data_IF_119408808533
#
_entry.id   IF_119408808533
#
_cell.length_a   1.000
_cell.length_b   1.000
_cell.length_c   1.000
_cell.angle_alpha   90.00
_cell.angle_beta   90.00
_cell.angle_gamma   90.00
#
_symmetry.space_group_name_H-M   'P 1'
#
loop_
_entity.id
_entity.type
_entity.pdbx_description
1 polymer ?
#
# COMPACT_ATOMS: atom_id res chain seq x y z
N UNK A 1 10.22 19.87 13.17
CA UNK A 1 8.89 18.99 13.37
C UNK A 1 9.72 18.07 11.91
N UNK A 2 9.03 16.97 12.41
CA UNK A 2 9.28 15.68 11.29
C UNK A 2 8.02 15.94 10.39
N UNK A 3 8.69 15.59 9.20
CA UNK A 3 7.37 15.88 7.69
C UNK A 3 6.03 14.98 7.81
N UNK A 4 5.33 15.59 7.89
CA UNK A 4 3.72 14.49 7.48
C UNK A 4 3.79 15.01 6.37
N UNK A 5 3.22 13.42 6.04
CA UNK A 5 2.92 12.80 4.99
C UNK A 5 1.35 12.12 4.35
N UNK A 6 1.08 12.08 3.31
CA UNK A 6 0.57 11.12 3.33
C UNK A 6 0.38 10.11 1.96
N UNK A 7 0.01 9.02 2.23
CA UNK A 7 0.03 7.82 1.21
C UNK A 7 -1.39 7.09 0.89
N UNK A 8 -1.49 7.70 -0.35
CA UNK A 8 -2.83 6.78 -0.82
C UNK A 8 -2.81 5.73 -2.02
N UNK A 9 -3.75 5.02 -1.19
CA UNK A 9 -4.25 3.27 -2.15
C UNK A 9 -5.34 3.45 -2.62
N UNK A 10 -5.14 2.62 -3.46
CA UNK A 10 -6.16 1.93 -3.76
C UNK A 10 -7.20 1.45 -3.33
N UNK A 11 -8.08 0.77 -3.01
CA UNK A 11 -8.44 -0.54 -2.37
C UNK A 11 -9.37 -1.33 -2.89
N UNK A 12 -8.90 -2.50 -3.09
CA UNK A 12 -10.12 -2.91 -3.93
C UNK A 12 -10.02 -4.47 -3.06
N UNK A 13 -11.48 -4.67 -2.88
CA UNK A 13 -11.99 -6.08 -1.46
C UNK A 13 -12.59 -7.38 -3.14
N UNK A 14 -12.48 -7.97 -2.68
CA UNK A 14 -12.58 -9.82 -3.85
C UNK A 14 -12.89 -10.52 -3.24
N UNK A 15 -13.70 -11.82 -3.08
CA UNK A 15 -13.84 -12.85 -2.62
C UNK A 15 -13.75 -13.99 -3.57
N UNK A 16 -13.19 -14.65 -3.11
CA UNK A 16 -12.35 -16.09 -3.90
C UNK A 16 -13.13 -17.24 -3.40
N UNK A 17 -13.56 -18.04 -4.75
CA UNK A 17 -14.10 -19.31 -4.20
C UNK A 17 -15.70 -19.16 -4.73
N UNK A 18 -16.18 -20.03 -5.29
CA UNK A 18 -17.47 -20.72 -5.68
C UNK A 18 -18.79 -20.63 -4.66
N UNK A 19 -18.61 -19.03 -4.26
CA UNK A 19 -20.05 -19.04 -3.53
C UNK A 19 -20.84 -17.85 -3.99
N UNK A 20 -22.28 -17.94 -3.89
CA UNK A 20 -23.34 -17.12 -4.82
C UNK A 20 -23.42 -16.58 -3.35
N UNK A 21 -24.19 -15.38 -4.23
CA UNK A 21 -24.13 -14.08 -2.68
C UNK A 21 -25.13 -14.44 -1.90
N UNK A 22 -26.27 -15.29 -1.70
CA UNK A 22 -27.02 -15.70 -1.35
C UNK A 22 -27.20 -15.85 0.36
N UNK A 23 -27.59 -15.06 1.05
CA UNK A 23 -28.42 -15.24 2.62
C UNK A 23 -27.54 -15.79 3.60
N UNK A 24 -26.21 -15.80 4.07
CA UNK A 24 -26.09 -15.64 5.31
C UNK A 24 -25.55 -14.26 6.70
N UNK A 25 -25.22 -13.21 6.05
CA UNK A 25 -24.88 -12.53 6.54
C UNK A 25 -25.17 -10.87 6.33
N UNK A 26 -26.30 -11.00 5.80
CA UNK A 26 -26.96 -9.42 5.19
C UNK A 26 -25.95 -9.11 3.94
N UNK A 27 -26.19 -7.65 3.55
CA UNK A 27 -25.02 -6.94 2.83
C UNK A 27 -23.85 -6.48 3.80
N UNK A 28 -22.62 -7.51 3.90
CA UNK A 28 -22.06 -7.04 4.62
C UNK A 28 -20.54 -6.24 3.52
N UNK A 29 -19.96 -4.92 4.31
CA UNK A 29 -19.21 -4.58 3.68
C UNK A 29 -17.94 -4.51 4.31
N UNK A 30 -17.07 -3.49 3.74
CA UNK A 30 -15.71 -3.28 4.31
C UNK A 30 -15.49 -2.81 5.72
N UNK A 31 -16.58 -1.99 5.30
CA UNK A 31 -16.95 -1.08 6.62
C UNK A 31 -16.90 -1.98 7.61
N UNK A 32 -17.43 -3.13 7.77
CA UNK A 32 -18.24 -3.78 8.45
C UNK A 32 -16.95 -4.66 9.07
N UNK A 33 -16.13 -4.94 8.21
CA UNK A 33 -15.10 -5.73 8.62
C UNK A 33 -13.70 -5.04 9.86
N UNK A 34 -13.19 -3.51 8.95
CA UNK A 34 -12.51 -2.88 9.71
C UNK A 34 -13.16 -1.94 10.69
N UNK A 35 -14.33 -2.35 10.70
CA UNK A 35 -15.28 -2.12 12.43
C UNK A 35 -15.10 -2.54 13.13
N UNK A 36 -15.17 -4.07 12.92
CA UNK A 36 -14.93 -5.56 13.90
C UNK A 36 -13.50 -5.44 14.24
N UNK A 37 -12.58 -5.28 13.27
CA UNK A 37 -10.54 -5.25 13.10
C UNK A 37 -10.39 -4.19 14.18
N UNK A 38 -11.19 -3.08 13.77
CA UNK A 38 -11.10 -1.82 14.86
C UNK A 38 -11.32 -1.90 16.26
N UNK A 39 -12.31 -2.76 16.74
CA UNK A 39 -13.26 -3.30 18.10
C UNK A 39 -12.24 -4.28 18.29
N UNK A 40 -11.64 -5.22 17.67
CA UNK A 40 -10.83 -6.19 18.60
C UNK A 40 -9.39 -5.42 19.06
N UNK A 41 -8.78 -4.64 18.12
CA UNK A 41 -7.57 -4.25 18.12
C UNK A 41 -7.62 -2.99 18.59
N UNK A 42 -8.73 -2.45 19.67
CA UNK A 42 -8.76 -1.18 20.66
C UNK A 42 -8.65 -1.93 22.49
N UNK A 43 -8.86 -2.88 22.55
CA UNK A 43 -8.95 -3.37 23.52
C UNK A 43 -7.57 -3.33 24.26
N UNK A 44 -6.45 -3.91 24.11
CA UNK A 44 -5.08 -3.58 24.19
C UNK A 44 -4.48 -3.80 23.22
N UNK A 45 -3.05 -3.29 23.69
CA UNK A 45 -1.48 -3.25 22.17
C UNK A 45 -1.42 -4.99 21.94
N UNK A 46 -2.25 -5.48 20.47
CA UNK A 46 -1.17 -6.72 19.91
C UNK A 46 -0.17 -6.77 19.53
N UNK A 47 0.64 -7.14 20.03
CA UNK A 47 2.06 -8.04 20.07
C UNK A 47 2.47 -8.58 18.81
N UNK A 48 3.33 -8.74 17.59
CA UNK A 48 4.08 -9.42 16.64
C UNK A 48 5.28 -9.62 16.89
N UNK A 49 5.35 -10.67 17.66
CA UNK A 49 6.91 -11.43 17.93
C UNK A 49 7.78 -11.78 16.68
N UNK A 50 7.04 -11.84 15.80
CA UNK A 50 7.87 -12.16 14.16
C UNK A 50 7.73 -10.69 13.42
N UNK A 51 7.09 -10.12 13.96
CA UNK A 51 7.58 -8.56 13.10
C UNK A 51 8.33 -7.59 14.09
N UNK A 52 8.46 -8.27 15.24
CA UNK A 52 9.22 -7.07 16.58
C UNK A 52 8.18 -5.93 16.62
N UNK A 53 6.85 -5.69 16.02
CA UNK A 53 6.05 -4.81 16.56
C UNK A 53 5.04 -4.76 16.86
N UNK A 54 4.24 -3.70 17.79
CA UNK A 54 2.93 -3.26 18.52
C UNK A 54 1.79 -2.85 17.68
N UNK A 55 0.68 -3.05 18.32
CA UNK A 55 -0.36 -2.26 17.10
C UNK A 55 -1.40 -1.60 17.96
N UNK A 56 -2.22 -1.03 18.44
CA UNK A 56 -3.45 -0.65 19.25
C UNK A 56 -4.29 0.29 18.33
N UNK A 57 -5.61 0.01 17.85
CA UNK A 57 -6.43 1.32 17.53
C UNK A 57 -7.09 2.21 18.26
N UNK A 58 -6.67 3.31 18.22
CA UNK A 58 -6.79 3.72 19.55
C UNK A 58 -8.09 4.92 19.58
N UNK A 59 -8.89 5.12 18.31
CA UNK A 59 -9.72 5.40 17.95
C UNK A 59 -10.26 5.08 16.43
N UNK A 60 -11.50 5.40 16.27
CA UNK A 60 -12.50 5.23 14.80
C UNK A 60 -13.82 5.79 14.76
N UNK A 61 -14.23 6.47 13.69
CA UNK A 61 -15.40 6.85 13.16
C UNK A 61 -15.62 6.44 11.86
N UNK A 62 -17.19 5.92 11.94
CA UNK A 62 -17.54 5.70 10.93
C UNK A 62 -18.51 7.10 10.34
N UNK A 63 -18.39 7.37 8.74
CA UNK A 63 -19.65 8.25 8.51
C UNK A 63 -19.93 7.92 7.31
N UNK A 64 -21.15 8.42 6.81
CA UNK A 64 -21.71 8.37 5.33
C UNK A 64 -21.87 9.72 5.00
N UNK A 65 -21.56 9.93 4.13
CA UNK A 65 -20.67 11.48 3.00
C UNK A 65 -21.73 11.60 2.04
N UNK A 66 -22.46 12.68 1.93
CA UNK A 66 -24.13 12.87 1.01
C UNK A 66 -23.48 14.22 0.24
N UNK A 67 -24.75 14.11 -0.55
CA UNK A 67 -24.61 15.75 -1.50
C UNK A 67 -25.55 16.31 -0.49
N UNK A 68 -25.86 17.86 -1.20
CA UNK A 68 -26.86 18.42 -0.81
C UNK A 68 -28.22 18.05 -0.93
N UNK A 69 -28.02 16.93 -1.90
CA UNK A 69 -29.82 16.39 -2.25
C UNK A 69 -30.23 15.11 -1.17
N UNK A 70 -28.96 14.89 -0.69
CA UNK A 70 -28.96 13.57 0.60
C UNK A 70 -28.52 12.52 0.11
N UNK A 71 -28.39 12.24 -1.37
CA UNK A 71 -28.13 11.02 -1.68
C UNK A 71 -26.50 10.71 -1.35
N UNK A 72 -26.09 9.47 -1.00
CA UNK A 72 -25.09 8.84 -0.50
C UNK A 72 -23.93 8.79 -1.62
N UNK A 73 -22.97 9.88 -1.22
CA UNK A 73 -21.53 10.03 -2.41
C UNK A 73 -20.51 8.62 -1.44
N UNK A 74 -20.07 8.33 -0.63
CA UNK A 74 -19.51 7.18 -0.21
C UNK A 74 -19.56 7.33 1.15
N UNK A 75 -19.38 5.73 1.91
CA UNK A 75 -18.66 5.87 2.95
C UNK A 75 -17.60 6.19 3.81
N UNK A 76 -17.49 6.46 4.43
CA UNK A 76 -16.12 6.90 5.23
C UNK A 76 -15.59 6.04 6.78
N UNK A 77 -14.43 5.65 6.71
CA UNK A 77 -14.17 4.87 7.98
C UNK A 77 -12.69 6.04 8.60
N UNK A 78 -12.71 6.57 9.70
CA UNK A 78 -11.67 7.05 9.78
C UNK A 78 -11.00 6.46 11.00
N UNK A 79 -10.11 6.81 11.29
CA UNK A 79 -9.23 5.85 12.92
C UNK A 79 -7.86 6.62 12.63
N UNK A 80 -7.20 5.97 14.23
CA UNK A 80 -5.88 6.19 14.82
C UNK A 80 -5.17 5.46 15.20
N UNK A 81 -4.32 4.93 14.75
CA UNK A 81 -3.54 3.69 15.11
C UNK A 81 -2.43 4.17 15.97
N UNK A 82 -1.94 3.68 17.46
CA UNK A 82 -1.35 3.57 17.61
C UNK A 82 0.12 2.74 17.45
N UNK A 83 1.18 2.47 16.84
CA UNK A 83 2.23 1.33 16.56
C UNK A 83 3.63 1.63 16.73
N UNK A 84 4.51 0.88 16.90
CA UNK A 84 5.99 0.84 16.96
C UNK A 84 6.51 -0.33 17.16
N UNK A 85 7.83 0.40 17.06
CA UNK A 85 9.09 -1.27 17.00
C UNK A 85 9.86 -1.29 18.13
N UNK A 86 9.38 -2.26 18.80
CA UNK A 86 10.92 -3.28 20.07
C UNK A 86 11.61 -3.92 19.35
N UNK A 87 12.26 -4.67 20.74
CA UNK A 87 13.92 -5.23 20.18
C UNK A 87 14.91 -4.90 20.09
N UNK A 88 15.07 -3.54 20.18
CA UNK A 88 16.45 -2.60 19.91
C UNK A 88 16.33 -1.87 21.18
N UNK A 89 17.63 -2.02 22.19
CA UNK A 89 17.84 -0.64 23.19
C UNK A 89 18.27 0.61 22.37
N UNK A 90 17.73 1.54 23.05
CA UNK A 90 18.03 3.02 22.85
C UNK A 90 17.83 3.39 24.09
N UNK A 91 19.01 4.82 24.19
CA UNK A 91 19.42 5.89 24.93
C UNK A 91 18.82 7.03 24.05
N UNK A 92 17.11 7.22 25.21
CA UNK A 92 16.63 8.57 25.20
C UNK A 92 17.23 9.78 25.96
N UNK A 93 17.73 11.08 24.86
CA UNK A 93 18.52 11.77 25.84
C UNK A 93 17.45 13.13 25.62
N UNK A 94 17.53 13.95 26.55
CA UNK A 94 16.72 15.35 26.65
C UNK A 94 17.40 16.00 25.33
N UNK A 95 16.52 16.53 24.66
CA UNK A 95 17.43 17.23 23.51
C UNK A 95 17.90 18.74 23.91
N UNK A 96 17.35 19.50 25.07
CA UNK A 96 17.73 20.85 25.18
C UNK A 96 19.00 20.59 26.55
N UNK A 97 19.04 19.43 27.42
CA UNK A 97 20.04 19.33 28.36
C UNK A 97 20.78 18.35 28.35
N UNK A 98 20.52 17.19 27.19
CA UNK A 98 21.62 16.68 26.48
C UNK A 98 22.13 15.29 27.67
N UNK A 99 21.36 15.13 28.54
CA UNK A 99 21.00 14.23 29.31
C UNK A 99 20.35 13.00 29.52
N UNK A 100 20.82 11.96 29.56
CA UNK A 100 20.05 10.50 29.54
C UNK A 100 18.97 10.88 30.11
N UNK A 101 17.63 10.34 29.87
CA UNK A 101 16.29 10.26 30.38
C UNK A 101 15.57 9.10 30.57
N UNK A 102 16.25 8.18 30.01
CA UNK A 102 15.79 7.01 29.94
C UNK A 102 16.29 5.86 29.21
N UNK A 103 16.57 4.30 29.58
CA UNK A 103 17.13 3.62 28.08
C UNK A 103 16.21 2.86 27.80
N UNK A 104 15.71 3.24 26.79
CA UNK A 104 14.79 1.89 26.45
C UNK A 104 15.43 0.14 26.15
N UNK A 105 14.91 -0.51 26.74
CA UNK A 105 14.97 -2.12 26.46
C UNK A 105 14.60 -2.40 25.80
N UNK A 106 15.10 -3.76 25.06
CA UNK A 106 14.52 -4.47 23.89
C UNK A 106 13.02 -4.75 24.38
N UNK A 107 12.08 -4.69 25.50
CA UNK A 107 10.99 -5.20 26.02
C UNK A 107 10.00 -3.95 25.71
N UNK A 108 10.84 -2.73 25.50
CA UNK A 108 9.89 -1.11 25.36
C UNK A 108 10.28 -0.97 23.67
N UNK A 109 8.47 -0.43 23.57
CA UNK A 109 8.40 0.23 22.37
C UNK A 109 8.23 1.92 22.42
N UNK A 110 8.92 2.38 21.49
CA UNK A 110 8.26 3.73 21.36
C UNK A 110 7.24 3.84 20.05
N UNK A 111 6.00 4.12 20.96
CA UNK A 111 4.73 3.99 19.89
C UNK A 111 4.57 5.16 19.66
N UNK A 112 4.00 5.31 18.21
CA UNK A 112 3.33 6.92 17.28
C UNK A 112 2.35 6.56 16.84
N UNK A 113 1.17 7.47 17.36
CA UNK A 113 -0.03 7.59 16.56
C UNK A 113 0.33 7.87 15.27
N UNK A 114 -0.52 7.81 14.27
CA UNK A 114 -0.60 7.30 12.55
C UNK A 114 -2.41 7.48 12.56
N UNK A 115 -2.90 8.55 11.97
CA UNK A 115 -3.87 8.41 11.20
C UNK A 115 -4.56 7.84 10.08
N UNK A 116 -5.47 7.56 9.43
CA UNK A 116 -5.80 6.92 8.29
C UNK A 116 -7.30 7.46 8.26
N UNK A 117 -7.78 7.31 6.84
CA UNK A 117 -9.09 7.66 5.88
C UNK A 117 -9.21 6.85 5.12
N UNK A 118 -10.40 5.83 5.22
CA UNK A 118 -10.91 5.07 4.40
C UNK A 118 -11.92 5.61 3.57
N UNK A 119 -11.89 5.55 2.47
CA UNK A 119 -13.97 6.11 1.66
C UNK A 119 -13.82 4.90 0.77
N UNK A 120 -15.21 4.59 0.74
CA UNK A 120 -15.66 3.55 -0.02
C UNK A 120 -17.15 3.83 -1.07
N UNK A 121 -16.89 3.13 -2.18
CA UNK A 121 -18.12 4.04 -2.77
C UNK A 121 -19.25 2.76 -2.64
N UNK A 122 -19.99 3.96 -2.42
CA UNK A 122 -21.98 2.93 -2.71
C UNK A 122 -22.48 2.00 -3.66
N UNK A 123 -21.75 2.15 -4.47
CA UNK A 123 -22.41 1.96 -5.79
C UNK A 123 -21.07 0.66 -6.43
N UNK A 124 -19.95 0.94 -5.80
CA UNK A 124 -18.89 -0.19 -6.34
C UNK A 124 -18.22 -0.34 -4.88
N UNK A 125 -18.99 -1.39 -3.99
CA UNK A 125 -18.38 -1.55 -2.38
C UNK A 125 -17.21 -2.58 -2.44
N UNK A 126 -16.88 -2.91 -3.24
CA UNK A 126 -15.63 -3.93 -3.88
C UNK A 126 -14.28 -2.57 -3.84
N UNK A 127 -14.79 -1.21 -4.22
CA UNK A 127 -13.48 -0.54 -4.49
C UNK A 127 -13.55 0.34 -3.53
N UNK A 128 -12.22 0.97 -2.78
CA UNK A 128 -12.24 2.16 -1.92
C UNK A 128 -10.89 3.04 -2.40
N UNK A 129 -10.75 3.79 -1.54
CA UNK A 129 -9.31 4.51 -1.66
C UNK A 129 -9.31 4.73 0.02
N UNK A 130 -7.96 4.16 0.56
CA UNK A 130 -7.39 4.11 1.70
C UNK A 130 -6.01 4.87 2.00
N UNK A 131 -6.48 5.88 2.58
CA UNK A 131 -4.88 6.60 3.02
C UNK A 131 -4.66 6.89 4.47
N UNK A 132 -3.45 6.55 4.52
CA UNK A 132 -2.25 6.41 5.52
C UNK A 132 -1.41 7.52 5.75
N UNK A 133 -1.69 7.98 6.94
CA UNK A 133 -0.44 9.54 7.31
C UNK A 133 0.61 8.82 7.71
N UNK A 134 2.34 9.14 7.24
CA UNK A 134 3.42 8.78 7.40
C UNK A 134 4.02 10.00 8.38
N UNK A 135 5.15 9.83 8.86
CA UNK A 135 5.95 10.64 9.62
C UNK A 135 7.49 10.36 9.51
N UNK A 136 7.41 11.57 8.34
CA UNK A 136 8.80 10.47 7.66
C UNK A 136 9.37 9.29 7.18
N UNK A 137 9.95 8.49 7.28
CA UNK A 137 10.15 7.13 7.46
C UNK A 137 8.91 6.28 7.63
N UNK A 138 8.49 6.58 8.80
CA UNK A 138 7.56 5.83 9.70
C UNK A 138 6.21 5.68 9.13
N UNK A 139 4.91 4.82 9.03
CA UNK A 139 3.93 4.60 8.39
C UNK A 139 3.38 3.26 9.23
N UNK A 140 2.16 3.22 9.35
CA UNK A 140 1.11 2.07 9.84
C UNK A 140 0.66 1.08 8.49
N UNK A 141 1.30 1.32 7.65
CA UNK A 141 0.59 0.62 6.16
C UNK A 141 1.22 -0.91 6.55
N UNK A 142 2.49 -1.31 6.72
CA UNK A 142 2.46 -2.28 6.59
C UNK A 142 2.10 -3.47 8.06
N UNK A 143 2.06 -2.63 9.07
CA UNK A 143 1.35 -3.17 10.23
C UNK A 143 -0.48 -3.47 10.21
N UNK A 144 -0.48 -2.56 9.87
CA UNK A 144 -2.21 -2.60 9.44
C UNK A 144 -2.32 -3.47 8.22
N UNK A 145 -1.81 -3.59 7.05
CA UNK A 145 -2.12 -4.46 6.03
C UNK A 145 -1.74 -5.87 6.39
N UNK A 146 -1.08 -5.93 7.48
CA UNK A 146 -1.03 -7.58 7.47
C UNK A 146 -1.75 -7.96 8.71
N UNK A 147 -1.91 -6.88 9.82
CA UNK A 147 -3.47 -7.73 10.89
C UNK A 147 -4.40 -7.48 9.85
N UNK A 148 -4.90 -6.54 9.33
CA UNK A 148 -6.24 -6.65 8.63
C UNK A 148 -6.38 -7.89 7.74
N UNK A 149 -5.10 -8.14 6.72
CA UNK A 149 -5.34 -9.17 6.12
C UNK A 149 -5.93 -10.54 6.65
N UNK A 150 -4.55 -10.66 7.65
CA UNK A 150 -4.95 -11.44 8.67
C UNK A 150 -5.87 -11.52 9.29
N UNK A 151 -6.82 -10.69 9.83
CA UNK A 151 -8.21 -10.85 10.64
C UNK A 151 -9.17 -11.02 9.34
N UNK A 152 -8.97 -10.49 8.08
CA UNK A 152 -10.20 -10.75 7.39
C UNK A 152 -10.17 -12.42 6.95
N UNK A 153 -8.81 -12.82 6.57
CA UNK A 153 -8.66 -14.38 6.11
C UNK A 153 -9.23 -15.11 7.19
N UNK A 154 -9.60 -14.75 8.51
CA UNK A 154 -9.68 -15.80 9.57
C UNK A 154 -11.09 -15.62 10.00
N UNK A 155 -11.37 -14.54 9.56
CA UNK A 155 -13.01 -14.03 10.41
C UNK A 155 -13.87 -14.05 9.33
N UNK A 156 -13.35 -14.02 8.00
CA UNK A 156 -14.48 -13.97 6.77
C UNK A 156 -13.80 -15.14 5.79
N UNK A 157 -14.06 -16.04 5.75
CA UNK A 157 -13.49 -17.20 4.77
C UNK A 157 -14.42 -16.69 3.41
N UNK A 158 -13.13 -17.11 2.67
CA UNK A 158 -12.95 -16.41 0.78
C UNK A 158 -12.92 -14.60 0.84
N UNK A 159 -13.07 -14.16 1.60
CA UNK A 159 -12.54 -12.51 1.90
C UNK A 159 -11.31 -12.25 1.90
N UNK A 160 -11.01 -11.71 0.69
CA UNK A 160 -9.73 -10.54 0.86
C UNK A 160 -9.48 -9.25 0.46
N UNK A 161 -8.62 -8.18 0.29
CA UNK A 161 -8.57 -7.14 0.22
C UNK A 161 -6.88 -7.11 -0.97
N UNK A 162 -6.95 -6.24 -1.84
CA UNK A 162 -5.54 -5.40 -2.18
C UNK A 162 -5.08 -4.11 -2.31
N UNK A 163 -4.30 -3.09 -1.75
CA UNK A 163 -3.98 -1.72 -1.68
C UNK A 163 -2.61 -1.86 -2.70
N UNK A 164 -3.23 -1.15 -3.70
CA UNK A 164 -2.42 -0.52 -4.75
C UNK A 164 -2.23 0.89 -4.70
N UNK A 165 -0.83 1.08 -5.01
CA UNK A 165 -0.67 2.86 -5.29
C UNK A 165 -1.84 3.70 -6.12
N UNK A 166 -2.04 4.83 -5.22
CA UNK A 166 -3.09 5.34 -6.35
C UNK A 166 -1.78 6.97 -6.06
N UNK A 167 -1.93 7.37 -7.50
CA UNK A 167 -1.20 8.57 -7.68
C UNK A 167 -2.33 9.54 -7.94
N UNK A 168 -2.38 10.48 -8.00
CA UNK A 168 -3.65 11.78 -8.78
C UNK A 168 -2.96 11.41 -10.35
N UNK A 169 -3.25 12.22 -10.97
CA UNK A 169 -2.91 12.05 -12.73
C UNK A 169 -1.54 13.35 -12.79
N UNK A 170 -2.19 14.13 -11.63
CA UNK A 170 -1.50 15.74 -11.36
C UNK A 170 -0.25 15.50 -10.87
N UNK A 171 -0.30 14.40 -9.93
CA UNK A 171 0.71 14.19 -9.21
C UNK A 171 2.01 13.09 -9.80
N UNK A 172 1.13 12.63 -10.99
CA UNK A 172 2.36 11.76 -11.85
C UNK A 172 2.82 12.88 -13.11
N UNK A 173 2.09 13.79 -13.20
CA UNK A 173 2.82 14.98 -14.45
C UNK A 173 3.84 15.33 -13.67
N UNK A 174 3.85 15.79 -12.53
CA UNK A 174 4.68 16.33 -11.87
C UNK A 174 6.09 15.80 -12.05
N UNK A 175 5.84 14.22 -11.75
CA UNK A 175 7.12 13.61 -11.68
C UNK A 175 7.43 13.83 -13.37
N UNK A 176 6.82 13.52 -14.09
CA UNK A 176 7.22 13.61 -15.68
C UNK A 176 7.78 14.97 -16.08
N UNK A 177 7.25 15.95 -15.50
CA UNK A 177 8.34 17.31 -16.23
C UNK A 177 8.82 17.83 -15.14
N UNK A 178 9.08 17.80 -13.92
CA UNK A 178 10.40 18.02 -12.88
C UNK A 178 10.92 16.82 -12.39
N UNK A 179 10.52 15.54 -12.41
CA UNK A 179 11.03 14.39 -11.47
C UNK A 179 11.94 13.97 -12.93
N UNK A 180 13.19 13.26 -11.78
CA UNK A 180 14.24 12.46 -12.47
C UNK A 180 13.90 10.97 -12.44
N UNK A 181 13.71 10.74 -13.41
CA UNK A 181 14.05 9.49 -14.00
C UNK A 181 15.04 8.53 -12.90
N UNK A 182 14.77 7.25 -11.88
CA UNK A 182 16.15 7.01 -11.72
C UNK A 182 16.58 5.45 -12.07
N UNK A 183 14.70 4.55 -12.08
CA UNK A 183 14.79 3.55 -12.67
C UNK A 183 13.63 3.09 -13.47
N UNK A 184 13.70 2.42 -14.64
CA UNK A 184 12.05 1.70 -15.41
C UNK A 184 13.14 -0.05 -14.44
N UNK A 185 11.50 -0.61 -14.08
CA UNK A 185 11.56 -2.33 -14.04
C UNK A 185 10.69 -2.71 -14.66
N UNK A 186 10.89 -3.33 -15.35
CA UNK A 186 10.33 -4.40 -16.07
C UNK A 186 9.64 -5.20 -15.46
N UNK A 187 8.76 -6.28 -15.07
CA UNK A 187 8.48 -7.78 -14.64
C UNK A 187 7.84 -8.35 -15.09
N UNK A 188 8.64 -9.75 -15.46
CA UNK A 188 7.72 -10.79 -16.25
C UNK A 188 7.21 -11.92 -15.18
N UNK A 189 6.29 -12.03 -14.59
CA UNK A 189 5.92 -13.08 -14.41
C UNK A 189 5.78 -14.61 -14.73
N UNK A 190 6.57 -15.85 -14.38
CA UNK A 190 6.54 -17.27 -14.44
C UNK A 190 7.77 -17.00 -15.36
N UNK A 191 8.70 -18.20 -15.10
CA UNK A 191 9.86 -18.45 -16.19
C UNK A 191 9.45 -19.43 -17.09
N UNK A 192 10.42 -19.68 -18.15
CA UNK A 192 9.96 -21.06 -19.26
C UNK A 192 10.35 -21.95 -17.98
N UNK A 193 9.96 -23.46 -18.43
CA UNK A 193 10.07 -24.65 -18.44
C UNK A 193 11.66 -24.71 -17.92
N UNK A 194 11.76 -24.26 -19.38
CA UNK A 194 13.27 -24.88 -19.61
C UNK A 194 14.56 -24.23 -18.60
N UNK A 195 14.31 -22.57 -18.28
CA UNK A 195 15.14 -22.26 -17.28
C UNK A 195 14.74 -22.68 -16.01
N UNK A 196 13.59 -22.81 -15.40
CA UNK A 196 13.26 -23.69 -14.38
C UNK A 196 14.12 -25.25 -13.84
N UNK A 197 13.81 -25.73 -15.31
CA UNK A 197 14.91 -27.16 -14.78
C UNK A 197 15.73 -26.68 -14.89
N UNK A 198 16.77 -26.41 -15.68
CA UNK A 198 17.91 -25.69 -15.66
C UNK A 198 18.44 -25.81 -14.20
N UNK A 199 17.73 -24.89 -13.59
CA UNK A 199 18.34 -24.07 -12.51
C UNK A 199 17.21 -24.49 -10.87
N UNK A 200 17.13 -25.93 -11.33
CA UNK A 200 16.62 -26.41 -10.05
C UNK A 200 15.01 -25.28 -9.76
N UNK A 201 14.59 -24.85 -10.23
CA UNK A 201 13.34 -23.82 -9.76
C UNK A 201 11.87 -25.18 -10.09
N UNK A 202 11.29 -25.00 -9.28
CA UNK A 202 9.93 -25.26 -9.49
C UNK A 202 9.29 -24.41 -10.12
N UNK A 203 9.00 -24.74 -11.49
CA UNK A 203 8.41 -23.86 -12.78
C UNK A 203 6.88 -23.56 -12.41
N UNK A 204 6.59 -24.03 -11.03
CA UNK A 204 4.98 -23.75 -11.49
C UNK A 204 3.92 -22.88 -10.15
N UNK A 205 5.17 -21.89 -9.70
CA UNK A 205 4.26 -21.12 -8.62
C UNK A 205 5.04 -19.38 -9.49
N UNK A 206 3.20 -18.74 -9.11
CA UNK A 206 3.25 -17.35 -9.68
C UNK A 206 4.40 -16.31 -9.12
N UNK A 207 4.74 -17.27 -7.53
CA UNK A 207 5.95 -16.50 -7.15
C UNK A 207 7.55 -16.20 -7.40
N UNK A 208 7.37 -17.08 -8.94
CA UNK A 208 9.08 -16.95 -9.65
C UNK A 208 8.70 -15.60 -10.65
N UNK A 209 9.33 -14.73 -10.59
CA UNK A 209 9.21 -13.95 -11.50
C UNK A 209 10.74 -13.16 -12.39
N UNK A 210 11.10 -12.77 -13.28
CA UNK A 210 12.04 -12.36 -14.02
C UNK A 210 12.10 -10.66 -14.01
N UNK A 211 12.99 -9.91 -13.29
CA UNK A 211 13.36 -8.70 -13.50
C UNK A 211 14.06 -8.09 -14.31
N UNK A 212 13.69 -6.86 -15.28
CA UNK A 212 14.89 -6.28 -15.63
C UNK A 212 14.78 -4.96 -15.17
N UNK A 213 16.02 -4.05 -14.71
CA UNK A 213 15.79 -3.22 -14.04
C UNK A 213 16.81 -2.12 -15.03
N UNK A 214 16.77 -1.11 -15.62
CA UNK A 214 17.07 0.01 -16.13
C UNK A 214 17.47 1.20 -15.29
N UNK A 215 18.84 1.44 -15.11
CA UNK A 215 19.00 2.42 -13.70
C UNK A 215 19.59 4.25 -14.54
N UNK A 216 19.07 4.94 -13.79
CA UNK A 216 19.21 6.21 -14.20
C UNK A 216 19.07 6.05 -15.95
N UNK A 217 17.97 6.28 -16.70
CA UNK A 217 17.98 5.92 -17.94
C UNK A 217 17.34 7.21 -18.38
N UNK A 218 18.52 8.35 -18.61
CA UNK A 218 18.70 9.64 -18.77
C UNK A 218 18.19 9.44 -20.26
N UNK A 219 17.48 10.73 -20.58
CA UNK A 219 16.51 11.16 -21.78
C UNK A 219 15.27 10.39 -21.64
N UNK A 220 15.02 9.48 -21.26
CA UNK A 220 13.77 8.50 -21.47
C UNK A 220 12.89 9.48 -21.82
N UNK A 221 12.39 10.29 -20.83
CA UNK A 221 10.92 11.04 -20.79
C UNK A 221 10.79 12.40 -21.87
N UNK A 222 11.79 12.52 -22.42
CA UNK A 222 11.55 13.19 -23.48
C UNK A 222 10.83 12.59 -24.67
N UNK A 223 10.98 11.07 -24.26
CA UNK A 223 9.84 10.31 -25.42
C UNK A 223 8.98 9.67 -25.11
N UNK A 224 9.43 9.11 -23.73
CA UNK A 224 8.76 8.18 -22.97
C UNK A 224 7.33 8.82 -22.42
N UNK A 225 7.42 10.37 -21.64
CA UNK A 225 6.36 10.82 -21.11
C UNK A 225 5.25 10.70 -21.78
N UNK A 226 4.99 11.01 -23.25
CA UNK A 226 3.69 10.88 -23.47
C UNK A 226 3.04 9.39 -23.83
N UNK A 227 4.05 8.24 -23.97
CA UNK A 227 3.60 7.16 -23.79
C UNK A 227 2.66 6.63 -22.61
N UNK A 228 3.48 7.46 -21.20
CA UNK A 228 3.19 7.13 -19.75
C UNK A 228 1.80 8.06 -19.95
N UNK A 229 1.52 9.20 -20.69
CA UNK A 229 0.56 9.99 -20.64
C UNK A 229 -0.95 8.62 -21.10
N UNK A 230 -0.48 8.27 -22.36
CA UNK A 230 -1.62 7.44 -23.52
C UNK A 230 -1.84 6.47 -22.19
N UNK A 231 -0.77 5.99 -21.35
CA UNK A 231 -1.47 4.58 -20.76
C UNK A 231 -2.11 5.11 -19.47
N UNK A 232 -1.99 6.27 -19.14
CA UNK A 232 -3.19 6.79 -17.99
C UNK A 232 -4.28 7.13 -18.51
N UNK A 233 -4.99 7.56 -19.66
CA UNK A 233 -5.87 7.82 -20.63
C UNK A 233 -6.27 6.84 -21.01
N UNK A 234 -5.88 5.60 -20.91
CA UNK A 234 -6.33 3.71 -21.64
C UNK A 234 -5.94 4.33 -22.88
N UNK A 235 -5.22 4.55 -23.64
CA UNK A 235 -5.15 4.98 -25.29
C UNK A 235 -3.69 4.10 -25.36
N UNK A 236 -3.56 3.18 -24.62
CA UNK A 236 -1.76 2.60 -24.77
C UNK A 236 -1.60 1.21 -23.83
N UNK A 237 -1.06 0.43 -24.06
CA UNK A 237 -0.80 -0.93 -23.44
C UNK A 237 0.45 -0.18 -22.35
N UNK A 238 0.60 -0.70 -21.14
CA UNK A 238 1.82 -0.69 -20.80
C UNK A 238 2.99 -1.20 -20.89
N UNK A 239 3.02 -2.66 -21.78
CA UNK A 239 3.83 -3.45 -22.58
C UNK A 239 4.34 -2.57 -23.75
N UNK A 240 4.15 -1.47 -24.03
CA UNK A 240 4.19 -0.97 -25.34
C UNK A 240 5.03 0.66 -24.98
N UNK A 241 5.46 1.08 -23.41
CA UNK A 241 5.95 1.93 -23.34
C UNK A 241 7.51 1.75 -23.69
N UNK A 242 7.86 0.87 -22.96
CA UNK A 242 9.39 0.42 -23.31
C UNK A 242 9.36 -0.74 -24.00
N UNK A 243 9.96 -0.92 -25.52
CA UNK A 243 10.39 -1.75 -26.62
C UNK A 243 11.45 -2.56 -26.12
N UNK A 244 11.83 -4.16 -25.46
CA UNK A 244 12.96 -4.83 -25.18
C UNK A 244 13.22 -6.02 -26.16
N UNK A 245 13.91 -6.14 -27.28
CA UNK A 245 14.09 -7.11 -28.29
C UNK A 245 14.09 -8.74 -27.85
N UNK A 246 14.50 -8.91 -26.52
CA UNK A 246 14.81 -10.20 -25.82
C UNK A 246 14.19 -10.56 -24.93
N UNK A 247 13.36 -9.13 -24.09
CA UNK A 247 12.51 -9.23 -22.93
C UNK A 247 10.82 -8.51 -23.21
N UNK A 248 9.88 -9.65 -23.38
CA UNK A 248 8.38 -9.13 -22.93
C UNK A 248 8.16 -9.67 -21.26
N UNK A 249 7.63 -8.06 -20.86
CA UNK A 249 7.23 -7.98 -19.62
C UNK A 249 5.44 -7.81 -19.29
N UNK A 250 5.18 -8.17 -17.96
CA UNK A 250 3.65 -7.70 -17.97
C UNK A 250 3.43 -6.79 -16.50
N UNK A 251 4.71 -5.84 -16.27
CA UNK A 251 4.89 -4.99 -15.41
C UNK A 251 5.56 -3.98 -15.55
N UNK A 252 5.41 -2.75 -15.15
CA UNK A 252 6.20 -2.15 -15.60
C UNK A 252 6.03 -0.35 -14.98
N UNK A 253 7.39 -0.79 -13.89
CA UNK A 253 7.85 0.33 -12.69
C UNK A 253 8.66 1.00 -12.71
N UNK A 254 8.36 2.75 -12.62
CA UNK A 254 9.31 3.91 -12.37
C UNK A 254 9.56 3.95 -10.86
N UNK A 255 10.79 4.52 -11.19
CA UNK A 255 11.20 5.41 -9.97
C UNK A 255 11.37 6.61 -10.35
N UNK A 256 11.19 7.57 -9.83
CA UNK A 256 11.43 9.11 -10.06
C UNK A 256 12.31 9.50 -8.31
N UNK A 257 12.95 10.57 -8.42
CA UNK A 257 13.26 11.46 -7.35
C UNK A 257 12.99 12.64 -8.24
N UNK A 258 12.00 13.49 -7.09
CA UNK A 258 11.56 14.94 -7.36
C UNK A 258 12.46 15.77 -5.77
N UNK A 259 12.80 16.37 -6.08
CA UNK A 259 13.94 17.16 -5.09
C UNK A 259 15.10 16.05 -4.44
N UNK A 260 14.56 16.05 -2.71
CA UNK A 260 15.42 15.16 -2.02
C UNK A 260 14.20 13.99 -1.93
N UNK A 261 13.22 13.57 -2.17
CA UNK A 261 12.46 12.25 -2.16
C UNK A 261 12.10 11.45 -3.27
N UNK A 262 12.82 10.15 -3.11
CA UNK A 262 12.54 9.04 -3.63
C UNK A 262 11.43 8.93 -3.81
N UNK A 263 10.65 8.76 -5.31
CA UNK A 263 9.17 7.98 -4.66
C UNK A 263 9.33 6.42 -6.01
N UNK A 264 8.59 5.65 -5.89
CA UNK A 264 8.51 4.65 -6.87
C UNK A 264 6.85 4.59 -7.05
N UNK A 265 6.54 5.68 -8.89
CA UNK A 265 5.62 5.35 -9.31
C UNK A 265 5.44 4.03 -10.08
N UNK A 266 4.47 3.21 -9.27
CA UNK A 266 4.26 1.55 -9.89
C UNK A 266 3.08 2.94 -11.31
N UNK A 267 3.20 1.93 -11.82
CA UNK A 267 1.99 1.83 -13.33
C UNK A 267 2.02 0.31 -13.23
N UNK A 268 0.57 0.10 -13.49
CA UNK A 268 -0.03 -1.03 -13.74
C UNK A 268 -0.53 -1.87 -12.85
N UNK A 269 -1.53 -2.02 -11.96
CA UNK A 269 -3.14 -2.50 -13.59
C UNK A 269 -4.25 -1.11 -12.74
#
# INVERSE_FOLDING_TARGET
MKKIGLTIYALNVFHTGKYHFEKKHGHLTFIDMISAFSKQNAKQFDIDNHAENIFKVNSFEVECVKDEDGHIIFNAFTGVVKTGEYGTEAELIHTKTRKLTHKKTVEEAEVIPFAFYLALSPIRPERGILIFQTEGRSSMKSAFEHRMKKFVRHTYEGWNFSLETLMPKEYVEHYLVDGVLKELRMIKYGISQDISERNGIRGNDEAVYEERIIHNPLGFLEKGADKIREVLRGQRSLCEVVSVSDFDYDCLKFKFRLGKTEKPLISAI
#
